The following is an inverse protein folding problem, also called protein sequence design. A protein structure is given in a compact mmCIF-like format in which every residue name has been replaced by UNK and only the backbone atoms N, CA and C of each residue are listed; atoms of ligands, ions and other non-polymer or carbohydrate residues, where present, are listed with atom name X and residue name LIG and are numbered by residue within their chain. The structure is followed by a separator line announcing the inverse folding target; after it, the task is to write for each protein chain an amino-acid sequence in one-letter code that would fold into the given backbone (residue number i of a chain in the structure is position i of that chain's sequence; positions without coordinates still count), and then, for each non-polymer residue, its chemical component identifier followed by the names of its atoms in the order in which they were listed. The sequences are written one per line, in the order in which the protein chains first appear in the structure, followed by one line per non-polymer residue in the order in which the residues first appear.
data_IF_782573222183
#
_entry.id   IF_782573222183
#
_cell.length_a   1.000
_cell.length_b   1.000
_cell.length_c   1.000
_cell.angle_alpha   90.00
_cell.angle_beta   90.00
_cell.angle_gamma   90.00
#
_symmetry.space_group_name_H-M   'P 1'
#
loop_
_entity.id
_entity.type
_entity.pdbx_description
1 polymer ?
#
# COMPACT_ATOMS: atom_id res chain seq x y z
N UNK A 1 -25.93 9.35 -0.79
CA UNK A 1 -25.38 8.11 -1.05
C UNK A 1 -24.70 7.48 0.00
N UNK A 2 -25.15 6.39 0.62
CA UNK A 2 -23.70 5.70 2.01
C UNK A 2 -22.27 5.80 0.71
N UNK A 3 -21.65 5.83 1.72
CA UNK A 3 -20.20 5.56 1.40
C UNK A 3 -20.12 3.80 1.25
N UNK A 4 -19.70 3.22 0.02
CA UNK A 4 -19.36 1.89 0.13
C UNK A 4 -17.58 1.23 0.22
N UNK A 5 -17.06 0.43 0.54
CA UNK A 5 -16.11 -0.17 1.02
C UNK A 5 -15.15 0.00 -0.60
N UNK A 6 -15.90 -0.11 -2.01
CA UNK A 6 -15.58 -0.14 -3.06
C UNK A 6 -15.02 1.48 -3.53
N UNK A 7 -15.82 2.83 -2.69
CA UNK A 7 -16.04 3.73 -2.81
C UNK A 7 -14.43 4.37 -2.23
N UNK A 8 -14.49 3.43 -0.79
CA UNK A 8 -12.96 4.53 -0.30
C UNK A 8 -11.50 3.64 -0.81
N UNK A 9 -11.58 2.15 -1.05
CA UNK A 9 -11.04 1.39 -2.12
C UNK A 9 -10.72 2.95 -3.22
N UNK A 10 -11.00 2.86 -3.93
CA UNK A 10 -10.83 4.16 -5.13
C UNK A 10 -10.48 5.36 -4.97
N UNK A 11 -10.96 5.80 -3.61
CA UNK A 11 -10.17 7.30 -2.99
C UNK A 11 -9.20 6.94 -2.57
N UNK A 12 -8.65 5.73 -2.05
CA UNK A 12 -7.26 5.17 -1.35
C UNK A 12 -6.26 5.31 -2.29
N UNK A 13 -6.64 4.12 -3.12
CA UNK A 13 -5.74 3.22 -4.36
C UNK A 13 -3.97 3.97 -4.75
N UNK A 14 -4.66 5.08 -4.95
CA UNK A 14 -3.37 5.83 -5.79
C UNK A 14 -2.26 6.27 -4.94
N UNK A 15 -2.95 7.20 -3.78
CA UNK A 15 -1.94 7.72 -2.71
C UNK A 15 -1.81 6.55 -1.71
N UNK A 16 -2.29 5.37 -1.83
CA UNK A 16 -1.88 4.19 -0.95
C UNK A 16 -0.48 3.83 -1.92
N UNK A 17 -0.60 3.12 -3.33
CA UNK A 17 0.75 3.50 -3.81
C UNK A 17 1.85 4.03 -4.20
N UNK A 18 1.96 4.92 -4.53
CA UNK A 18 2.82 6.38 -4.12
C UNK A 18 3.20 6.21 -2.78
N UNK A 19 2.53 6.34 -1.84
CA UNK A 19 3.41 6.04 -0.14
C UNK A 19 3.83 4.64 0.27
N UNK A 20 3.45 3.79 -0.64
CA UNK A 20 3.94 2.36 -0.38
C UNK A 20 5.37 2.62 -1.44
N UNK A 21 5.84 3.15 -2.41
CA UNK A 21 6.49 3.03 -3.14
C UNK A 21 7.91 3.53 -2.57
N UNK A 22 7.70 5.08 -1.62
CA UNK A 22 8.26 5.95 -0.66
C UNK A 22 9.20 4.97 0.42
N UNK A 23 7.76 4.69 1.27
CA UNK A 23 7.57 3.60 2.55
C UNK A 23 8.97 2.07 2.05
N UNK A 24 8.39 1.48 0.71
CA UNK A 24 9.35 0.15 0.53
C UNK A 24 11.13 0.97 0.01
N UNK A 25 10.75 2.17 -0.41
CA UNK A 25 12.14 2.69 -0.78
C UNK A 25 13.11 3.17 0.63
N UNK A 26 12.33 3.28 1.91
CA UNK A 26 12.64 3.75 3.07
C UNK A 26 13.21 2.40 3.57
N UNK A 27 12.31 1.40 3.95
CA UNK A 27 12.92 0.20 4.31
C UNK A 27 13.37 -0.71 3.88
N UNK A 28 13.55 -0.45 2.03
CA UNK A 28 14.32 -1.49 1.66
C UNK A 28 14.70 -2.82 2.01
N UNK A 29 14.05 -3.77 1.92
CA UNK A 29 13.66 -4.92 2.60
C UNK A 29 14.45 -5.33 3.93
N UNK A 30 14.86 -4.52 4.66
CA UNK A 30 15.34 -4.60 6.51
C UNK A 30 14.65 -5.46 6.83
N UNK A 31 15.42 -6.25 7.78
CA UNK A 31 14.69 -6.94 9.02
C UNK A 31 13.77 -6.51 10.27
N UNK A 32 12.99 -6.93 10.13
CA UNK A 32 11.70 -6.34 11.14
C UNK A 32 11.69 -6.64 12.64
N UNK A 33 11.34 -6.15 13.76
CA UNK A 33 11.09 -6.50 15.16
C UNK A 33 9.72 -5.45 15.11
N UNK A 34 8.47 -6.13 15.95
CA UNK A 34 7.75 -5.01 16.64
C UNK A 34 6.81 -5.55 17.82
N UNK A 35 6.96 -5.09 18.99
CA UNK A 35 6.30 -4.71 19.83
C UNK A 35 4.99 -3.82 19.91
N UNK A 36 3.96 -5.01 20.42
CA UNK A 36 2.82 -3.96 20.70
C UNK A 36 2.35 -4.13 22.49
N UNK A 37 3.39 -3.97 23.41
CA UNK A 37 3.50 -3.32 24.53
C UNK A 37 3.13 -2.05 24.89
N UNK A 38 2.94 -0.91 25.96
CA UNK A 38 2.96 -0.11 26.62
C UNK A 38 4.09 1.32 25.85
N UNK A 39 4.55 0.93 25.05
CA UNK A 39 5.28 1.80 23.86
C UNK A 39 5.58 0.91 22.45
N UNK A 40 4.79 0.92 21.23
CA UNK A 40 4.00 0.13 20.69
C UNK A 40 5.22 0.97 19.80
N UNK A 41 5.87 -0.11 18.81
CA UNK A 41 6.77 0.52 18.10
C UNK A 41 7.12 -1.19 17.04
N UNK A 42 7.22 -0.18 15.86
CA UNK A 42 8.21 -1.48 14.58
C UNK A 42 8.98 -1.24 14.18
N UNK A 43 10.52 -1.69 14.48
CA UNK A 43 11.88 -1.54 14.08
C UNK A 43 12.30 -1.87 12.95
N UNK A 44 12.70 -1.34 11.47
CA UNK A 44 12.95 -1.82 10.64
C UNK A 44 14.79 -1.75 10.38
N UNK A 45 15.23 -2.52 10.24
CA UNK A 45 17.15 -2.91 10.86
C UNK A 45 17.80 -3.06 9.46
N UNK A 46 18.51 -2.51 8.81
CA UNK A 46 19.29 -3.13 7.19
C UNK A 46 20.21 -4.03 7.51
N UNK A 47 21.26 -4.12 6.38
CA UNK A 47 22.19 -4.78 6.60
C UNK A 47 23.57 -3.94 7.16
N UNK A 48 23.00 -2.55 6.83
CA UNK A 48 24.71 -2.05 8.15
C UNK A 48 24.34 -1.70 9.37
N UNK A 49 22.87 -2.15 9.90
CA UNK A 49 22.67 -2.27 11.21
C UNK A 49 21.81 -0.64 11.80
N UNK A 50 22.12 -0.06 10.71
CA UNK A 50 20.64 1.39 10.83
C UNK A 50 19.26 0.86 11.18
N UNK A 51 18.47 1.77 12.16
CA UNK A 51 17.27 1.23 12.85
C UNK A 51 16.43 2.62 12.54
N UNK A 52 15.53 1.95 11.62
CA UNK A 52 14.20 3.00 11.65
C UNK A 52 13.19 2.88 12.63
N UNK A 53 13.30 3.37 13.41
CA UNK A 53 11.49 2.93 14.59
C UNK A 53 10.79 3.93 14.40
N UNK A 54 9.59 2.75 13.70
CA UNK A 54 8.58 3.69 13.49
C UNK A 54 7.05 3.19 14.56
N UNK A 55 5.88 3.78 14.45
CA UNK A 55 4.75 3.24 15.13
C UNK A 55 3.68 2.51 14.15
N UNK A 56 3.43 1.09 15.17
CA UNK A 56 2.71 0.45 14.85
C UNK A 56 1.49 0.76 15.25
N UNK A 57 -0.01 0.46 14.10
CA UNK A 57 -1.28 0.25 14.64
C UNK A 57 -1.88 -0.96 14.26
N UNK A 58 -2.31 -1.66 15.10
CA UNK A 58 -3.21 -3.24 14.61
C UNK A 58 -4.26 -2.80 13.76
N UNK A 59 -4.36 -2.80 12.44
CA UNK A 59 -5.53 -2.61 11.88
C UNK A 59 -6.29 -4.58 12.09
N UNK A 60 -5.68 -5.55 12.16
CA UNK A 60 -6.68 -6.51 11.78
C UNK A 60 -5.62 -7.76 11.61
N UNK A 61 -6.41 -9.21 11.33
CA UNK A 61 -5.24 -9.95 11.04
C UNK A 61 -5.75 -11.15 9.96
N UNK A 62 -5.27 -11.35 8.64
CA UNK A 62 -5.85 -12.17 7.72
C UNK A 62 -5.56 -13.71 8.32
N UNK A 63 -6.25 -14.77 8.14
CA UNK A 63 -5.81 -16.56 8.61
C UNK A 63 -5.95 -16.81 7.42
N UNK A 64 -5.33 -17.28 6.14
CA UNK A 64 -5.04 -18.40 5.30
C UNK A 64 -5.72 -19.93 5.66
N UNK A 65 -5.42 -20.04 6.86
CA UNK A 65 -6.17 -21.46 7.25
C UNK A 65 -7.12 -21.28 7.50
N UNK A 66 -7.64 -20.45 8.25
CA UNK A 66 -9.17 -20.54 8.68
C UNK A 66 -10.17 -20.13 7.41
N UNK A 67 -9.35 -19.14 6.69
CA UNK A 67 -10.43 -18.05 5.51
C UNK A 67 -10.47 -17.00 5.92
N UNK A 68 -10.15 -16.45 6.47
CA UNK A 68 -11.21 -15.98 7.66
C UNK A 68 -10.45 -14.25 7.62
N UNK A 69 -10.76 -13.01 7.70
CA UNK A 69 -9.90 -11.50 8.72
C UNK A 69 -10.92 -11.40 9.75
N UNK A 70 -9.90 -11.06 10.87
CA UNK A 70 -10.41 -10.69 11.80
C UNK A 70 -9.92 -9.18 12.37
N UNK A 71 -10.93 -7.86 13.02
CA UNK A 71 -10.19 -7.01 13.09
C UNK A 71 -9.55 -6.42 14.08
N UNK A 72 -8.95 -5.72 14.45
CA UNK A 72 -7.96 -5.42 15.56
C UNK A 72 -8.91 -4.63 16.67
N UNK A 73 -9.11 -4.21 16.49
CA UNK A 73 -10.85 -3.99 17.49
C UNK A 73 -11.91 -4.77 18.10
N UNK A 74 -11.57 -6.48 17.80
CA UNK A 74 -11.84 -7.08 18.39
C UNK A 74 -11.34 -7.37 19.65
N UNK A 75 -10.24 -7.34 19.51
CA UNK A 75 -8.83 -7.11 20.74
C UNK A 75 -8.95 -8.30 22.05
N UNK A 76 -9.00 -9.45 21.11
CA UNK A 76 -8.68 -10.86 21.62
C UNK A 76 -7.55 -10.81 22.50
N UNK A 77 -6.48 -10.08 22.31
CA UNK A 77 -5.16 -10.32 22.85
C UNK A 77 -4.83 -9.11 24.06
N UNK A 78 -6.04 -8.56 24.31
CA UNK A 78 -6.01 -7.28 25.50
C UNK A 78 -4.84 -6.45 24.78
N UNK A 79 -4.44 -6.12 23.98
CA UNK A 79 -3.41 -4.75 23.41
C UNK A 79 -3.59 -3.45 23.61
N UNK A 80 -2.53 -3.07 24.24
CA UNK A 80 -3.26 -1.34 24.76
C UNK A 80 -3.85 -0.85 23.53
N UNK A 81 -4.22 0.38 23.99
CA UNK A 81 -5.29 1.33 23.18
C UNK A 81 -4.11 2.01 22.43
N UNK A 82 -3.05 2.28 22.85
CA UNK A 82 -1.81 2.75 21.70
C UNK A 82 -1.57 1.72 20.41
N UNK A 83 -2.04 0.81 20.47
CA UNK A 83 -1.74 -0.04 18.88
C UNK A 83 -3.59 -0.25 18.61
N UNK A 84 -4.64 -0.19 19.42
CA UNK A 84 -5.53 -1.09 18.71
C UNK A 84 -6.79 0.58 18.41
N UNK A 85 -6.38 1.43 19.08
CA UNK A 85 -7.15 2.70 19.24
C UNK A 85 -7.84 3.11 17.26
N UNK A 86 -6.46 3.37 16.29
CA UNK A 86 -7.09 3.30 15.26
C UNK A 86 -7.93 2.15 14.43
N UNK A 87 -8.30 1.07 15.20
CA UNK A 87 -9.18 0.14 14.76
C UNK A 87 -10.69 0.20 14.38
N UNK A 88 -10.09 0.53 16.42
CA UNK A 88 -11.58 1.63 16.91
C UNK A 88 -11.93 2.59 16.65
N UNK A 89 -11.52 3.78 15.64
CA UNK A 89 -11.45 4.87 15.14
C UNK A 89 -12.10 4.04 13.47
N UNK A 90 -11.57 3.20 12.80
CA UNK A 90 -12.15 2.88 11.47
C UNK A 90 -13.67 1.86 11.67
N UNK A 91 -13.65 1.18 12.94
CA UNK A 91 -15.57 0.67 13.22
C UNK A 91 -16.11 1.96 13.70
N UNK A 92 -15.75 3.06 14.34
CA UNK A 92 -16.81 4.12 14.62
C UNK A 92 -17.02 4.78 12.98
N UNK A 93 -15.77 5.03 12.41
CA UNK A 93 -16.49 5.55 10.92
C UNK A 93 -17.43 4.58 10.10
N UNK A 94 -17.09 2.73 10.29
CA UNK A 94 -18.28 2.71 9.81
C UNK A 94 -19.29 2.26 10.37
N UNK A 95 -19.40 2.42 11.23
CA UNK A 95 -20.76 2.63 12.07
C UNK A 95 -21.45 4.10 11.71
N UNK A 96 -20.45 5.07 11.32
CA UNK A 96 -21.60 6.40 10.41
C UNK A 96 -21.71 6.75 9.31
N UNK A 97 -21.29 5.31 8.59
CA UNK A 97 -21.51 5.90 6.97
C UNK A 97 -22.48 4.47 6.65
N UNK A 98 -22.42 3.61 7.78
CA UNK A 98 -23.69 2.20 7.65
C UNK A 98 -22.79 1.29 7.17
N UNK A 99 -21.33 1.08 6.55
CA UNK A 99 -20.54 0.45 5.96
C UNK A 99 -20.34 -1.10 7.20
N UNK A 100 -21.22 -2.23 6.33
CA UNK A 100 -20.83 -3.56 7.17
C UNK A 100 -19.78 -4.05 7.73
N UNK A 101 -18.40 -3.79 6.30
CA UNK A 101 -17.46 -4.34 6.67
C UNK A 101 -16.17 -4.12 7.56
N UNK A 102 -16.63 -2.78 8.15
CA UNK A 102 -16.10 -2.42 9.15
C UNK A 102 -16.32 -2.54 10.37
N UNK A 103 -17.93 -2.81 10.99
CA UNK A 103 -18.33 -3.22 11.99
C UNK A 103 -18.76 -4.84 12.49
N UNK A 104 -18.55 -5.45 11.36
CA UNK A 104 -18.47 -6.96 11.41
C UNK A 104 -17.26 -7.30 11.45
N UNK A 105 -16.84 -8.28 13.17
CA UNK A 105 -15.90 -8.53 13.92
C UNK A 105 -15.01 -9.63 13.06
N UNK A 106 -15.68 -10.07 12.00
CA UNK A 106 -14.95 -11.25 11.73
C UNK A 106 -15.15 -11.48 9.99
N UNK A 107 -14.96 -11.99 8.98
CA UNK A 107 -15.11 -11.90 7.70
C UNK A 107 -14.38 -13.00 6.61
N UNK A 108 -15.15 -13.49 5.78
CA UNK A 108 -14.86 -14.56 5.25
C UNK A 108 -13.88 -14.19 4.19
N UNK A 109 -12.62 -14.55 4.08
CA UNK A 109 -11.62 -13.99 3.10
C UNK A 109 -11.97 -14.15 1.43
N UNK A 110 -12.09 -12.88 0.56
CA UNK A 110 -12.18 -13.48 -1.21
C UNK A 110 -10.48 -12.70 -1.66
N UNK A 111 -10.30 -12.83 -2.23
CA UNK A 111 -8.70 -12.78 -2.95
C UNK A 111 -8.90 -10.78 -3.30
N UNK A 112 -7.97 -10.14 -2.10
CA UNK A 112 -7.51 -9.00 -2.18
C UNK A 112 -8.27 -8.48 -0.92
N UNK A 113 -9.06 -9.18 -0.24
CA UNK A 113 -10.12 -8.55 0.91
C UNK A 113 -8.94 -7.56 1.94
N UNK A 114 -8.03 -8.32 2.21
CA UNK A 114 -7.36 -7.76 3.39
C UNK A 114 -6.42 -6.20 3.08
N UNK A 115 -5.69 -6.35 1.61
CA UNK A 115 -5.71 -4.51 1.03
C UNK A 115 -6.91 -3.84 1.43
N UNK A 116 -8.07 -4.18 0.56
CA UNK A 116 -9.02 -3.89 0.30
C UNK A 116 -9.84 -3.08 1.69
N UNK A 117 -9.70 -3.54 2.22
CA UNK A 117 -9.99 -3.39 3.97
C UNK A 117 -9.08 -2.35 4.64
N UNK A 118 -7.73 -2.42 4.18
CA UNK A 118 -6.67 -1.89 4.54
C UNK A 118 -6.68 -0.15 3.73
N UNK A 119 -6.90 -0.08 2.62
CA UNK A 119 -6.71 0.96 1.84
C UNK A 119 -8.03 1.74 2.14
N UNK A 120 -8.83 1.24 2.20
CA UNK A 120 -10.90 2.04 2.95
C UNK A 120 -9.91 2.44 4.36
N UNK A 121 -9.46 1.56 5.04
CA UNK A 121 -9.05 2.18 6.49
C UNK A 121 -7.99 3.16 6.36
N UNK A 122 -7.46 4.00 5.35
CA UNK A 122 -6.58 5.14 4.59
C UNK A 122 -7.51 6.45 5.35
N UNK A 123 -8.42 6.40 4.26
CA UNK A 123 -9.57 7.33 4.20
C UNK A 123 -10.41 7.44 5.95
N UNK A 124 -10.45 6.64 6.45
CA UNK A 124 -11.00 7.04 7.83
C UNK A 124 -9.99 7.33 9.14
N UNK A 125 -8.77 7.30 8.76
CA UNK A 125 -7.74 7.08 9.80
C UNK A 125 -6.54 8.31 9.25
N UNK A 126 -6.83 8.92 8.35
CA UNK A 126 -5.55 9.34 7.47
C UNK A 126 -4.15 9.03 7.64
N UNK A 127 -4.02 7.52 7.78
CA UNK A 127 -2.35 7.06 8.03
C UNK A 127 -2.47 6.07 6.56
N UNK A 128 -1.43 7.03 6.05
CA UNK A 128 -1.02 6.44 4.44
C UNK A 128 0.01 5.09 4.09
N UNK A 129 1.04 5.08 5.31
CA UNK A 129 1.42 3.70 5.06
C UNK A 129 1.27 2.12 5.79
N UNK A 130 0.75 1.92 5.23
CA UNK A 130 0.67 -0.08 6.13
C UNK A 130 1.97 -0.96 5.89
N UNK A 131 1.91 -1.67 6.67
CA UNK A 131 2.60 -3.24 6.58
C UNK A 131 2.33 -4.40 7.14
N UNK A 132 2.38 -5.71 5.69
CA UNK A 132 1.60 -6.59 5.83
C UNK A 132 2.85 -7.70 6.75
N UNK A 133 2.70 -7.77 8.30
CA UNK A 133 3.86 -8.36 9.11
C UNK A 133 2.99 -9.94 9.11
N UNK A 134 4.49 -10.49 9.00
CA UNK A 134 4.51 -12.49 8.59
C UNK A 134 4.08 -12.89 10.26
N UNK A 135 3.24 -13.28 10.83
CA UNK A 135 3.07 -13.69 12.09
C UNK A 135 3.43 -15.11 12.16
N UNK A 136 3.46 -16.12 11.11
CA UNK A 136 3.99 -17.67 10.61
C UNK A 136 2.25 -18.09 10.96
N UNK A 137 2.32 -19.76 10.74
CA UNK A 137 1.21 -20.39 10.91
C UNK A 137 -0.14 -20.02 9.85
N UNK A 138 0.40 -19.12 8.83
CA UNK A 138 -0.64 -19.20 7.66
C UNK A 138 -1.40 -17.72 7.82
N UNK A 139 -1.14 -16.83 9.33
CA UNK A 139 -1.53 -15.13 9.50
C UNK A 139 -0.50 -14.66 9.49
N UNK A 140 -1.21 -13.73 8.64
CA UNK A 140 -0.58 -12.17 8.99
C UNK A 140 -1.43 -11.23 9.20
N UNK A 141 -0.48 -10.60 9.85
CA UNK A 141 -0.92 -9.05 10.97
C UNK A 141 -0.89 -8.00 9.82
N UNK A 142 -1.86 -7.09 9.45
CA UNK A 142 -1.93 -6.03 8.66
C UNK A 142 -1.87 -4.82 9.85
N UNK A 143 -0.82 -4.05 9.73
CA UNK A 143 -0.45 -2.61 10.28
C UNK A 143 -0.41 -1.47 9.44
N UNK A 144 -1.39 -0.33 10.17
CA UNK A 144 -1.07 1.12 9.71
C UNK A 144 -0.18 1.11 10.59
N UNK A 145 0.93 2.11 9.74
CA UNK A 145 1.86 2.40 10.51
C UNK A 145 2.46 4.29 10.15
N UNK A 146 2.92 4.74 11.29
CA UNK A 146 3.20 6.11 11.76
C UNK A 146 4.76 5.97 11.31
N UNK A 147 4.98 7.00 10.32
CA UNK A 147 6.53 6.92 10.14
C UNK A 147 6.81 8.35 10.12
N UNK A 148 7.70 9.13 10.98
CA UNK A 148 7.65 10.45 10.90
C UNK A 148 8.78 11.21 9.70
N UNK A 149 9.52 10.25 9.34
CA UNK A 149 10.50 10.28 8.12
C UNK A 149 9.53 10.18 6.35
N UNK A 150 8.63 9.63 6.43
CA UNK A 150 8.07 9.47 5.23
C UNK A 150 7.43 10.59 4.66
N UNK A 151 8.36 11.87 4.43
CA UNK A 151 7.51 12.67 3.71
C UNK A 151 7.61 12.49 1.93
N UNK A 152 6.26 12.71 1.45
CA UNK A 152 6.67 12.42 -0.11
C UNK A 152 6.56 13.60 -0.75
N UNK A 153 7.77 13.43 -1.51
CA UNK A 153 8.43 14.97 -2.61
C UNK A 153 6.96 15.73 -2.94
N UNK A 154 7.74 16.71 -3.34
CA UNK A 154 6.47 17.19 -4.61
C UNK A 154 6.01 16.51 -5.46
N UNK A 155 5.29 16.61 -6.37
CA UNK A 155 4.13 15.55 -7.06
C UNK A 155 5.48 16.00 -8.31
N UNK A 156 5.79 14.67 -9.33
CA UNK A 156 6.54 15.12 -10.46
C UNK A 156 5.67 14.33 -11.56
N UNK A 157 6.06 14.15 -12.69
CA UNK A 157 5.26 13.32 -13.90
C UNK A 157 5.29 12.31 -13.66
N UNK A 158 6.51 11.16 -13.74
CA UNK A 158 7.03 10.53 -13.79
C UNK A 158 6.67 9.56 -12.30
N UNK A 159 6.30 10.07 -11.22
CA UNK A 159 6.31 9.59 -9.95
C UNK A 159 4.70 9.15 -9.68
N UNK A 160 3.62 9.94 -10.25
CA UNK A 160 2.32 10.30 -10.07
C UNK A 160 2.10 9.13 -11.16
N UNK A 161 2.03 9.38 -12.95
CA UNK A 161 1.84 8.10 -13.27
C UNK A 161 2.33 6.82 -13.05
N UNK A 162 3.10 6.36 -12.82
CA UNK A 162 3.46 5.02 -11.98
C UNK A 162 2.77 4.59 -11.29
N UNK A 163 2.17 5.64 -9.76
CA UNK A 163 1.35 5.40 -9.04
C UNK A 163 -0.24 5.12 -9.53
N UNK A 164 -0.41 6.17 -10.28
CA UNK A 164 -1.57 5.56 -11.18
C UNK A 164 -1.87 3.91 -12.07
N UNK A 165 -0.78 4.06 -12.53
CA UNK A 165 -0.72 2.46 -13.48
C UNK A 165 -0.46 1.15 -12.54
N UNK A 166 0.42 1.05 -11.83
CA UNK A 166 0.90 0.39 -10.72
C UNK A 166 -0.77 0.23 -9.26
N UNK A 167 -1.03 1.12 -8.76
CA UNK A 167 -2.78 1.32 -8.32
C UNK A 167 -3.44 0.35 -9.28
N UNK A 168 -3.88 0.29 -10.44
CA UNK A 168 -4.70 -0.53 -11.20
C UNK A 168 -3.79 -1.67 -11.28
N UNK A 169 -2.74 -2.36 -10.75
CA UNK A 169 -2.71 -3.66 -10.76
C UNK A 169 -2.53 -4.02 -9.02
N UNK A 170 -3.23 -3.41 -8.41
CA UNK A 170 -3.11 -3.49 -6.75
C UNK A 170 -4.09 -4.48 -6.56
N UNK A 171 -5.46 -3.88 -7.18
CA UNK A 171 -6.63 -4.51 -6.21
C UNK A 171 -7.28 -3.53 -7.56
N UNK A 172 -8.36 -3.98 -7.56
CA UNK A 172 -10.04 -3.66 -7.84
C UNK A 172 -10.17 -2.33 -7.67
N UNK A 173 -10.14 -1.46 -9.68
CA UNK A 173 -10.73 0.20 -9.37
C UNK A 173 -11.96 0.31 -10.17
N UNK A 174 -13.06 0.38 -9.64
CA UNK A 174 -14.52 0.41 -10.42
C UNK A 174 -14.83 1.61 -11.39
N UNK A 175 -14.30 2.92 -10.64
CA UNK A 175 -14.18 3.97 -11.26
C UNK A 175 -12.64 5.14 -11.22
N UNK A 176 -12.05 4.78 -11.95
CA UNK A 176 -10.53 5.31 -12.40
C UNK A 176 -10.20 6.48 -12.41
N UNK A 177 -11.41 7.42 -12.73
CA UNK A 177 -11.61 8.88 -12.71
C UNK A 177 -11.85 9.43 -11.23
N UNK A 178 -12.64 8.64 -10.29
CA UNK A 178 -12.91 9.29 -9.04
C UNK A 178 -11.81 8.57 -8.33
N UNK A 179 -11.11 7.86 -8.75
CA UNK A 179 -9.79 7.32 -8.14
C UNK A 179 -8.78 8.30 -8.46
N UNK A 180 -8.82 9.05 -9.71
CA UNK A 180 -7.83 10.22 -9.93
C UNK A 180 -8.70 11.21 -9.23
N UNK A 181 -9.37 11.69 -9.27
CA UNK A 181 -9.93 13.14 -9.07
C UNK A 181 -9.58 13.00 -7.10
N UNK A 182 -9.77 12.24 -6.50
CA UNK A 182 -9.36 11.66 -5.13
C UNK A 182 -7.61 12.07 -5.04
N UNK A 183 -7.01 11.34 -5.94
CA UNK A 183 -5.78 11.47 -5.87
C UNK A 183 -4.79 12.72 -6.08
N UNK A 184 -5.23 13.31 -6.72
CA UNK A 184 -5.01 14.93 -7.31
C UNK A 184 -5.34 15.95 -6.30
N UNK A 185 -6.77 15.83 -5.59
CA UNK A 185 -7.35 16.65 -4.71
C UNK A 185 -6.09 16.52 -3.30
N UNK A 186 -5.97 15.20 -2.79
CA UNK A 186 -4.98 14.56 -2.25
C UNK A 186 -3.41 15.32 -1.98
N UNK A 187 -3.30 15.03 -3.06
CA UNK A 187 -1.31 15.44 -3.78
C UNK A 187 -1.51 17.16 -3.99
N UNK A 188 -2.54 18.21 -3.90
CA UNK A 188 -2.64 19.57 -4.58
C UNK A 188 -2.00 19.49 -6.11
N UNK A 189 -2.13 18.58 -7.10
CA UNK A 189 -1.44 18.42 -8.49
C UNK A 189 -2.88 18.93 -9.21
N UNK A 190 -2.35 20.12 -9.58
CA UNK A 190 -3.60 21.25 -10.56
C UNK A 190 -3.70 19.87 -11.77
N UNK A 191 -4.91 20.38 -12.19
CA UNK A 191 -5.59 19.70 -13.16
C UNK A 191 -6.21 20.98 -14.31
N UNK A 192 -6.28 20.66 -15.82
CA UNK A 192 -6.99 21.11 -16.35
C UNK A 192 -7.77 20.17 -17.43
N UNK A 193 -8.88 20.44 -18.08
CA UNK A 193 -9.58 19.80 -18.59
C UNK A 193 -9.27 19.76 -20.12
N UNK A 194 -9.39 18.43 -21.05
CA UNK A 194 -9.00 18.12 -22.27
C UNK A 194 -10.67 17.99 -23.13
N UNK A 195 -10.11 18.14 -24.13
CA UNK A 195 -10.79 17.75 -25.27
C UNK A 195 -11.60 16.20 -25.06
N UNK A 196 -12.86 15.94 -25.20
CA UNK A 196 -13.41 14.70 -25.10
C UNK A 196 -13.72 14.19 -23.74
N UNK A 197 -13.68 14.78 -22.67
CA UNK A 197 -13.46 14.78 -20.92
C UNK A 197 -12.32 14.16 -20.56
N UNK A 198 -11.41 14.36 -21.39
CA UNK A 198 -9.69 13.56 -20.48
C UNK A 198 -9.73 14.77 -19.31
N UNK A 199 -8.43 14.43 -18.55
CA UNK A 199 -7.96 15.41 -17.53
C UNK A 199 -6.10 15.32 -17.98
N UNK A 200 -6.31 16.75 -18.10
CA UNK A 200 -4.37 16.83 -18.26
C UNK A 200 -3.89 16.79 -16.14
N UNK A 201 -3.05 16.34 -15.95
CA UNK A 201 -2.14 16.58 -15.15
C UNK A 201 -1.23 17.64 -14.92
N UNK A 202 -1.11 18.13 -14.39
CA UNK A 202 -0.27 19.20 -14.45
C UNK A 202 1.17 19.34 -13.04
N UNK A 203 2.29 19.49 -13.36
CA UNK A 203 3.38 18.90 -12.86
C UNK A 203 4.44 19.77 -12.59
N UNK A 204 5.89 20.36 -11.98
CA UNK A 204 6.57 21.24 -12.24
C UNK A 204 7.85 20.75 -12.74
N UNK A 205 7.72 19.48 -13.56
CA UNK A 205 8.81 18.84 -14.47
C UNK A 205 7.98 18.14 -16.04
N UNK A 206 6.69 18.64 -15.48
CA UNK A 206 6.31 17.89 -17.26
C UNK A 206 4.65 18.06 -16.89
N UNK A 207 3.78 17.11 -17.52
CA UNK A 207 2.04 17.35 -17.55
C UNK A 207 1.90 15.39 -18.14
N UNK A 208 0.67 15.48 -17.45
CA UNK A 208 0.25 13.65 -18.19
C UNK A 208 -1.52 14.12 -18.38
N UNK A 209 -1.65 13.22 -20.40
CA UNK A 209 -3.11 13.78 -20.61
C UNK A 209 -3.66 12.51 -20.11
N UNK A 210 -4.82 12.62 -18.95
CA UNK A 210 -5.45 11.13 -19.34
C UNK A 210 -6.74 11.25 -19.69
N UNK A 211 -6.73 10.01 -20.82
CA UNK A 211 -7.99 10.00 -21.65
C UNK A 211 -9.10 8.80 -20.87
N UNK A 212 -10.36 8.67 -21.18
CA UNK A 212 -11.64 7.84 -20.31
C UNK A 212 -12.10 6.68 -21.10
N UNK A 213 -12.51 5.69 -21.19
CA UNK A 213 -13.33 5.48 -21.97
C UNK A 213 -14.70 5.16 -21.42
N UNK A 214 -15.90 4.85 -22.07
CA UNK A 214 -17.11 4.80 -21.96
C UNK A 214 -17.55 4.71 -20.73
N UNK A 215 -16.79 3.95 -20.06
CA UNK A 215 -17.14 3.51 -18.55
C UNK A 215 -16.17 3.75 -17.27
N UNK A 216 -15.80 5.30 -17.69
CA UNK A 216 -14.82 5.91 -17.06
C UNK A 216 -13.16 5.56 -16.64
N UNK A 217 -13.03 4.32 -17.29
CA UNK A 217 -11.73 4.03 -17.08
C UNK A 217 -10.72 4.15 -17.29
N UNK A 218 -9.41 4.59 -17.00
CA UNK A 218 -8.22 5.16 -18.28
C UNK A 218 -8.03 4.28 -19.05
N UNK A 219 -8.03 4.85 -20.40
CA UNK A 219 -7.71 4.66 -21.66
C UNK A 219 -6.78 4.53 -22.41
N UNK A 220 -5.81 5.81 -21.81
CA UNK A 220 -4.70 6.44 -22.52
C UNK A 220 -3.91 7.22 -21.50
N UNK A 221 -2.53 6.90 -21.83
CA UNK A 221 -1.54 8.47 -20.82
C UNK A 221 -0.58 8.53 -21.39
N UNK A 222 -0.79 9.90 -21.94
CA UNK A 222 0.48 10.34 -23.08
C UNK A 222 1.37 11.36 -21.89
N UNK A 223 2.33 11.50 -21.31
CA UNK A 223 3.34 11.73 -20.54
C UNK A 223 3.97 13.27 -21.50
N UNK A 224 4.30 14.17 -21.08
CA UNK A 224 5.35 15.43 -22.01
C UNK A 224 5.79 16.08 -20.87
N UNK A 225 7.10 15.95 -21.38
CA UNK A 225 8.83 16.52 -20.35
C UNK A 225 9.39 16.96 -20.99
N UNK A 226 9.82 17.88 -20.78
CA UNK A 226 9.59 19.11 -19.89
C UNK A 226 8.26 19.55 -20.09
N UNK A 227 7.56 20.27 -18.96
CA UNK A 227 6.39 21.58 -18.68
C UNK A 227 6.36 22.37 -19.89
N UNK A 228 5.85 22.20 -21.29
CA UNK A 228 6.22 23.27 -22.06
C UNK A 228 4.89 24.12 -22.77
N UNK A 229 4.90 24.98 -23.54
CA UNK A 229 3.42 25.57 -24.56
C UNK A 229 2.41 25.20 -23.64
N UNK A 230 0.73 25.11 -23.62
CA UNK A 230 -0.10 25.36 -23.37
C UNK A 230 -0.37 24.48 -21.73
N UNK A 231 0.40 23.52 -21.34
CA UNK A 231 0.48 23.33 -20.33
C UNK A 231 1.11 23.86 -19.33
N UNK A 232 2.42 24.34 -19.84
CA UNK A 232 2.96 25.43 -19.10
C UNK A 232 2.62 26.84 -18.68
N UNK A 233 1.18 27.30 -19.75
CA UNK A 233 0.15 28.26 -19.09
C UNK A 233 0.03 27.81 -18.36
N UNK A 234 -0.81 26.82 -18.76
CA UNK A 234 -2.04 26.23 -17.17
C UNK A 234 -1.19 26.03 -16.21
N UNK A 235 -0.72 25.30 -16.27
CA UNK A 235 0.22 25.62 -14.29
C UNK A 235 0.47 26.94 -14.16
N UNK A 236 1.28 27.64 -14.75
CA UNK A 236 1.21 29.19 -14.52
C UNK A 236 0.08 29.82 -14.14
N UNK A 237 -0.87 29.83 -14.61
CA UNK A 237 -2.38 30.07 -14.31
C UNK A 237 -2.99 29.78 -12.90
N UNK A 238 -2.37 28.26 -12.81
CA UNK A 238 -3.53 27.57 -11.94
C UNK A 238 -2.41 27.57 -10.48
N UNK A 239 -1.13 27.96 -10.45
CA UNK A 239 -0.67 28.02 -9.36
C UNK A 239 0.36 29.34 -8.89
N UNK A 240 -0.01 30.11 -9.97
CA UNK A 240 1.20 31.42 -9.75
C UNK A 240 2.41 31.63 -10.24
N UNK A 241 3.08 30.11 -10.49
CA UNK A 241 4.29 30.22 -10.94
C UNK A 241 4.65 30.27 -11.69
N UNK A 242 5.50 30.95 -12.52
CA UNK A 242 5.68 31.22 -13.88
C UNK A 242 6.79 30.11 -14.34
N UNK A 243 6.00 29.46 -15.58
CA UNK A 243 6.90 28.82 -16.07
C UNK A 243 7.79 29.32 -16.94
N UNK A 244 9.24 29.26 -17.16
CA UNK A 244 9.87 30.08 -18.75
C UNK A 244 9.11 29.28 -19.70
N UNK A 245 8.25 29.61 -20.77
CA UNK A 245 8.02 29.74 -21.80
C UNK A 245 8.80 30.17 -22.86
N UNK A 246 9.84 29.43 -23.24
CA UNK A 246 10.78 30.33 -24.39
C UNK A 246 9.67 30.09 -25.77
N UNK A 247 8.94 31.29 -25.67
CA UNK A 247 8.59 31.57 -27.00
C UNK A 247 9.32 31.10 -27.94
N UNK A 248 8.55 30.52 -29.29
CA UNK A 248 9.48 30.08 -30.08
C UNK A 248 9.76 31.56 -31.25
N UNK A 249 10.89 32.50 -31.00
CA UNK A 249 10.99 32.97 -31.35
C UNK A 249 11.28 32.81 -32.78
N UNK A 250 10.01 34.15 -33.52
CA UNK A 250 9.73 33.90 -35.10
C UNK A 250 11.13 34.33 -35.91
N UNK A 251 10.92 33.55 -36.13
CA UNK A 251 13.01 33.18 -37.36
C UNK A 251 12.62 34.32 -38.24
N UNK A 252 13.58 35.28 -37.64
CA UNK A 252 13.13 36.93 -38.79
C UNK A 252 14.16 36.05 -40.11
N UNK A 253 12.66 36.42 -40.86
CA UNK A 253 12.93 35.89 -42.32
C UNK A 253 14.15 36.61 -43.24
N UNK A 254 15.06 35.80 -43.99
CA UNK A 254 16.46 36.24 -44.37
C UNK A 254 16.15 36.92 -45.74
N UNK A 255 16.00 38.13 -46.25
CA UNK A 255 15.67 38.31 -47.37
C UNK A 255 16.15 37.26 -48.66
N UNK A 256 15.48 37.22 -49.55
CA UNK A 256 16.02 36.17 -50.47
C UNK A 256 16.83 37.34 -51.62
N UNK A 257 17.95 37.02 -51.93
CA UNK A 257 18.68 37.72 -52.84
C UNK A 257 18.99 36.17 -54.01
N UNK A 258 18.63 37.01 -55.56
CA UNK A 258 18.17 35.65 -56.70
C UNK A 258 19.05 36.73 -57.83
N UNK A 259 19.62 35.88 -59.26
CA UNK A 259 20.33 35.21 -59.18
C UNK A 259 21.35 34.87 -60.17
N UNK A 260 22.07 34.09 -60.34
CA UNK A 260 22.86 33.66 -61.70
C UNK A 260 24.06 34.69 -62.18
N UNK A 261 25.16 34.58 -63.33
CA UNK A 261 25.50 32.92 -64.08
C UNK A 261 26.79 32.29 -63.99
N UNK A 262 26.43 30.88 -64.41
CA UNK A 262 27.19 29.95 -65.36
C UNK A 262 28.75 30.49 -65.80
N UNK A 263 29.57 29.68 -65.29
CA UNK A 263 30.41 29.60 -66.45
C UNK A 263 30.95 27.44 -66.31
N UNK A 264 30.72 27.15 -67.07
CA UNK A 264 31.54 25.68 -66.56
C UNK A 264 33.23 25.61 -67.42
N UNK A 265 34.04 24.36 -67.18
CA UNK A 265 35.01 23.84 -67.70
C UNK A 265 35.39 22.79 -67.20
N UNK A 266 35.92 21.79 -67.80
CA UNK A 266 36.83 20.23 -67.13
C UNK A 266 37.38 19.37 -68.39
N UNK A 267 38.18 18.21 -67.95
CA UNK A 267 38.31 17.51 -67.08
C UNK A 267 39.29 16.94 -66.63
N UNK A 268 39.78 15.85 -65.87
CA UNK A 268 41.27 14.47 -66.17
C UNK A 268 40.25 13.12 -65.99
N UNK A 269 40.86 12.29 -66.33
CA UNK A 269 40.48 10.86 -66.16
C UNK A 269 41.42 10.18 -65.27
N UNK A 270 40.11 8.48 -65.45
CA UNK A 270 41.30 7.33 -64.46
C UNK A 270 42.73 7.33 -64.99
N UNK A 271 43.44 6.12 -64.10
CA UNK A 271 42.99 4.35 -64.05
C UNK A 271 43.49 4.29 -62.77
N UNK A 272 43.59 2.87 -62.22
CA UNK A 272 43.08 1.68 -63.08
C UNK A 272 42.92 0.92 -61.38
N UNK A 273 42.28 0.03 -61.43
CA UNK A 273 42.38 -1.57 -60.67
C UNK A 273 43.12 -2.92 -60.86
N UNK A 274 44.04 -3.14 -60.59
CA UNK A 274 42.61 -4.82 -60.71
C UNK A 274 42.99 -5.69 -59.34
N UNK A 275 42.21 -6.78 -59.01
CA UNK A 275 42.22 -8.17 -58.32
C UNK A 275 43.14 -8.75 -57.72
N UNK A 276 43.41 -9.37 -57.40
CA UNK A 276 42.27 -10.36 -56.07
C UNK A 276 43.22 -11.40 -56.01
N UNK A 277 42.73 -11.98 -54.30
CA UNK A 277 43.25 -13.68 -53.98
C UNK A 277 42.36 -13.80 -53.01
N UNK A 278 42.78 -15.49 -52.71
CA UNK A 278 41.62 -16.20 -52.02
C UNK A 278 42.29 -16.99 -50.20
N UNK A 279 41.44 -17.66 -49.78
CA UNK A 279 42.48 -19.23 -49.09
C UNK A 279 42.00 -18.15 -47.54
N UNK A 280 40.88 -18.99 -46.96
CA UNK A 280 40.28 -19.71 -45.49
C UNK A 280 40.65 -19.48 -44.47
N UNK A 281 40.30 -21.06 -43.46
CA UNK A 281 40.91 -21.72 -42.57
C UNK A 281 40.61 -20.45 -41.15
N UNK A 282 39.36 -20.96 -40.03
CA UNK A 282 39.41 -21.24 -39.22
C UNK A 282 38.25 -22.75 -38.88
N UNK A 283 38.84 -24.16 -38.28
CA UNK A 283 37.60 -24.81 -38.09
C UNK A 283 37.54 -24.54 -36.58
N UNK A 284 36.70 -25.47 -35.61
CA UNK A 284 36.52 -26.23 -34.90
C UNK A 284 36.18 -26.19 -33.40
N UNK A 285 34.61 -26.69 -33.57
CA UNK A 285 34.33 -27.37 -32.05
C UNK A 285 33.51 -26.79 -30.80
N UNK A 286 32.99 -27.21 -30.09
CA UNK A 286 32.28 -28.72 -29.87
C UNK A 286 30.55 -27.49 -29.52
N UNK A 287 29.15 -27.93 -29.78
CA UNK A 287 28.76 -29.19 -29.39
C UNK A 287 27.63 -28.94 -27.97
N UNK A 288 26.69 -29.36 -27.80
CA UNK A 288 25.38 -30.22 -28.53
C UNK A 288 24.55 -30.24 -27.93
N UNK A 289 23.36 -30.04 -28.90
CA UNK A 289 22.31 -31.03 -28.40
C UNK A 289 21.13 -30.71 -27.42
N UNK A 290 20.08 -30.33 -27.31
CA UNK A 290 18.57 -30.81 -27.30
C UNK A 290 17.67 -30.58 -27.87
N UNK A 291 17.20 -31.39 -28.10
CA UNK A 291 15.92 -31.72 -29.27
C UNK A 291 14.49 -30.46 -29.23
N UNK A 292 14.09 -30.34 -30.47
CA UNK A 292 12.34 -29.90 -30.97
C UNK A 292 11.72 -31.09 -30.73
N UNK A 293 10.15 -30.71 -30.16
CA UNK A 293 9.21 -31.41 -30.14
C UNK A 293 7.49 -30.74 -30.64
N UNK A 294 7.15 -31.05 -31.25
CA UNK A 294 6.13 -29.90 -32.05
C UNK A 294 4.67 -31.40 -32.01
N UNK A 295 3.65 -30.45 -31.22
CA UNK A 295 2.15 -31.11 -31.32
C UNK A 295 1.84 -30.42 -31.02
N UNK A 296 -0.27 -29.95 -31.23
CA UNK A 296 -1.52 -29.49 -30.95
C UNK A 296 -2.32 -30.05 -31.81
N UNK A 297 -3.88 -29.72 -31.61
CA UNK A 297 -4.55 -30.15 -30.28
C UNK A 297 -6.17 -30.71 -30.75
N UNK A 298 -6.06 -31.38 -29.93
CA UNK A 298 -8.02 -32.32 -29.95
C UNK A 298 -8.43 -32.02 -28.12
N UNK A 299 -9.79 -32.27 -28.57
CA UNK A 299 -10.63 -32.16 -27.48
C UNK A 299 -12.04 -32.90 -27.70
N UNK A 300 -13.32 -33.93 -26.70
CA UNK A 300 -13.65 -34.17 -25.39
C UNK A 300 -13.58 -35.58 -25.24
N UNK A 301 -13.97 -35.94 -23.54
CA UNK A 301 -15.02 -36.62 -23.40
C UNK A 301 -15.22 -36.54 -21.63
N UNK A 302 -16.23 -36.52 -22.01
CA UNK A 302 -17.01 -36.81 -20.21
C UNK A 302 -16.91 -38.26 -19.71
N UNK A 303 -17.35 -38.18 -18.23
CA UNK A 303 -18.44 -38.79 -18.01
C UNK A 303 -19.72 -38.41 -17.13
N UNK A 304 -20.89 -39.06 -17.09
CA UNK A 304 -22.25 -38.45 -16.69
C UNK A 304 -22.10 -38.88 -15.31
N UNK A 305 -22.64 -38.49 -14.39
CA UNK A 305 -24.15 -38.41 -13.40
C UNK A 305 -24.23 -39.74 -13.01
N UNK A 306 -24.18 -40.47 -11.62
CA UNK A 306 -25.21 -41.25 -11.56
C UNK A 306 -26.09 -40.58 -10.07
N UNK A 307 -27.67 -40.79 -9.92
CA UNK A 307 -28.35 -40.29 -9.67
C UNK A 307 -29.33 -41.00 -8.65
N UNK A 308 -28.79 -40.81 -6.94
CA UNK A 308 -30.09 -41.65 -6.09
C UNK A 308 -30.53 -40.65 -5.73
N UNK A 309 -31.92 -41.96 -5.01
CA UNK A 309 -32.96 -40.57 -4.40
C UNK A 309 -32.82 -40.99 -2.82
N UNK A 310 -33.90 -39.58 -2.25
CA UNK A 310 -34.15 -40.43 -0.94
C UNK A 310 -34.80 -41.26 -0.52
N UNK A 311 -34.60 -41.32 0.81
CA UNK A 311 -35.82 -41.11 1.62
C UNK A 311 -35.46 -40.15 3.09
N UNK A 312 -36.75 -39.68 3.37
CA UNK A 312 -36.52 -38.60 4.66
C UNK A 312 -37.13 -39.22 6.09
N UNK A 313 -37.77 -38.49 6.86
CA UNK A 313 -38.68 -39.23 8.31
C UNK A 313 -37.10 -39.79 9.42
N UNK A 314 -36.96 -39.53 10.53
CA UNK A 314 -38.89 -38.83 11.48
C UNK A 314 -38.14 -38.01 12.30
N UNK A 315 -39.07 -37.25 12.64
CA UNK A 315 -39.08 -36.24 14.04
C UNK A 315 -39.96 -36.86 15.25
N UNK A 316 -39.23 -36.43 16.33
CA UNK A 316 -39.89 -36.87 17.90
C UNK A 316 -40.20 -35.15 18.19
N UNK A 317 -41.12 -35.30 18.95
CA UNK A 317 -41.82 -34.60 19.10
C UNK A 317 -41.88 -33.28 20.55
N UNK A 318 -42.51 -32.07 20.48
CA UNK A 318 -42.25 -31.59 21.42
C UNK A 318 -42.68 -32.08 22.95
N UNK A 319 -41.94 -31.42 23.66
CA UNK A 319 -43.14 -31.06 25.31
C UNK A 319 -43.01 -29.55 25.61
N UNK A 320 -44.15 -28.77 25.95
CA UNK A 320 -43.88 -27.55 26.23
C UNK A 320 -44.41 -27.68 27.75
N UNK A 321 -43.45 -26.49 28.24
CA UNK A 321 -43.91 -25.81 29.60
C UNK A 321 -43.35 -24.45 29.59
N UNK A 322 -44.24 -23.34 29.39
CA UNK A 322 -43.72 -21.88 29.99
C UNK A 322 -45.26 -21.62 30.43
N UNK A 323 -45.72 -20.27 30.42
CA UNK A 323 -44.80 -18.83 31.22
C UNK A 323 -45.93 -19.28 33.00
N UNK A 324 -44.63 -18.47 33.66
CA UNK A 324 -45.50 -16.93 34.58
C UNK A 324 -46.14 -17.18 36.09
N UNK A 325 -46.52 -16.48 36.50
CA UNK A 325 -45.59 -15.67 37.33
C UNK A 325 -45.64 -15.60 38.89
N UNK A 326 -44.92 -14.52 39.47
CA UNK A 326 -45.11 -13.90 40.71
C UNK A 326 -44.29 -12.11 40.98
N UNK A 327 -44.61 -11.30 40.66
CA UNK A 327 -45.09 -10.42 42.02
C UNK A 327 -43.77 -9.97 42.48
N UNK A 328 -43.44 -8.44 42.92
CA UNK A 328 -43.76 -6.96 42.71
C UNK A 328 -44.01 -6.49 43.70
N UNK A 329 -42.80 -5.40 44.68
CA UNK A 329 -42.90 -4.43 45.67
C UNK A 329 -41.81 -4.07 45.33
N UNK A 330 -41.65 -2.15 44.51
CA UNK A 330 -42.28 -1.43 44.83
C UNK A 330 -41.72 -0.26 46.51
N UNK A 331 -41.17 0.84 46.13
CA UNK A 331 -40.83 1.89 46.53
C UNK A 331 -40.58 2.25 48.08
N UNK A 332 -39.20 2.71 48.24
CA UNK A 332 -39.80 4.42 48.82
C UNK A 332 -38.77 4.92 48.79
N UNK A 333 -38.49 6.59 48.19
CA UNK A 333 -37.62 7.36 48.20
C UNK A 333 -36.95 7.68 49.80
N UNK A 334 -35.56 8.58 50.06
CA UNK A 334 -34.70 8.76 51.07
C UNK A 334 -34.00 9.58 51.04
N UNK A 335 -34.00 10.72 51.14
CA UNK A 335 -32.74 11.76 50.33
C UNK A 335 -32.02 12.98 51.95
N UNK A 336 -31.45 12.49 52.23
CA UNK A 336 -30.58 13.42 53.05
C UNK A 336 -28.92 13.37 52.54
N UNK A 337 -28.20 14.71 53.02
CA UNK A 337 -26.71 15.00 53.13
C UNK A 337 -25.81 14.38 54.17
N UNK A 338 -24.76 14.94 53.92
CA UNK A 338 -23.32 14.65 54.96
C UNK A 338 -21.90 14.04 54.44
N UNK A 339 -21.10 14.64 53.71
CA UNK A 339 -20.19 15.38 54.42
C UNK A 339 -19.16 14.97 55.28
N UNK A 340 -18.31 14.98 54.81
CA UNK A 340 -16.84 15.35 56.00
C UNK A 340 -16.49 14.38 56.60
N UNK A 341 -15.17 13.45 56.43
CA UNK A 341 -14.37 13.18 57.69
C UNK A 341 -12.90 12.73 57.14
N UNK A 342 -12.02 13.24 57.54
CA UNK A 342 -10.51 12.72 57.18
C UNK A 342 -10.09 11.51 57.65
N UNK A 343 -9.48 10.74 57.68
CA UNK A 343 -8.13 9.93 58.05
C UNK A 343 -7.19 8.89 57.58
N UNK A 344 -5.98 9.70 56.94
CA UNK A 344 -4.69 9.07 57.14
C UNK A 344 -4.19 9.59 58.08
N UNK A 345 -3.00 8.04 58.37
CA UNK A 345 -1.97 8.12 58.83
C UNK A 345 -0.48 7.37 58.42
N UNK A 346 0.12 7.91 58.71
CA UNK A 346 1.55 7.20 58.73
C UNK A 346 2.29 6.08 58.35
N UNK A 347 3.49 5.93 57.04
CA UNK A 347 4.31 6.63 57.20
C UNK A 347 5.29 5.84 58.45
N UNK A 348 6.42 5.04 58.45
CA UNK A 348 7.48 4.62 58.83
C UNK A 348 8.55 4.08 58.38
N UNK A 349 9.50 5.31 58.64
CA UNK A 349 10.34 5.70 58.00
C UNK A 349 11.78 4.32 58.83
N UNK A 350 12.48 4.06 58.34
CA UNK A 350 13.55 3.37 59.66
C UNK A 350 15.21 3.95 58.13
N UNK A 351 16.04 4.23 59.58
CA UNK A 351 17.36 4.76 58.71
C UNK A 351 18.68 4.20 57.64
N UNK A 352 19.37 4.34 56.92
CA UNK A 352 20.12 4.06 56.17
C UNK A 352 21.45 3.06 56.94
N UNK A 353 22.00 2.26 56.07
CA UNK A 353 23.86 2.59 55.87
C UNK A 353 24.11 2.15 54.82
N UNK A 354 25.50 2.31 54.27
CA UNK A 354 25.80 2.70 53.45
C UNK A 354 27.34 1.75 53.45
N UNK A 355 28.12 0.39 52.73
CA UNK A 355 29.31 0.05 52.69
C UNK A 355 29.92 0.51 50.83
N UNK A 356 30.50 0.90 51.09
CA UNK A 356 31.36 0.74 49.46
C UNK A 356 32.12 -0.80 49.31
N UNK A 357 32.74 -1.15 48.32
CA UNK A 357 34.05 -1.65 48.56
C UNK A 357 34.06 -2.00 46.99
N UNK A 358 35.79 -1.53 46.11
CA UNK A 358 36.16 -1.72 44.74
C UNK A 358 36.71 -3.10 44.70
N UNK A 359 36.98 -3.60 43.46
CA UNK A 359 37.75 -4.11 42.39
C UNK A 359 37.42 -4.59 41.24
N UNK A 360 38.09 -4.54 40.30
CA UNK A 360 38.49 -4.69 38.83
C UNK A 360 40.05 -4.63 38.87
N UNK A 361 40.43 -5.25 37.58
CA UNK A 361 39.85 -6.07 36.01
C UNK A 361 41.02 -7.58 36.21
N UNK A 362 40.42 -8.57 35.38
CA UNK A 362 41.18 -8.90 34.21
C UNK A 362 40.80 -9.68 33.07
N UNK A 363 41.28 -9.54 32.16
CA UNK A 363 41.09 -10.78 31.05
C UNK A 363 40.30 -11.56 30.17
N UNK A 364 39.88 -10.67 28.91
CA UNK A 364 40.44 -11.61 27.62
C UNK A 364 39.07 -13.19 27.37
N UNK A 365 38.32 -13.34 26.35
CA UNK A 365 38.63 -14.39 25.39
C UNK A 365 38.15 -15.43 25.63
N UNK A 366 36.76 -16.00 25.44
CA UNK A 366 36.24 -17.00 24.90
C UNK A 366 34.80 -16.36 23.70
N UNK A 367 35.07 -17.07 22.29
CA UNK A 367 34.35 -16.87 21.47
C UNK A 367 33.53 -18.33 21.39
N UNK A 368 32.21 -18.11 20.97
CA UNK A 368 31.32 -19.14 20.65
C UNK A 368 30.22 -18.76 20.26
N UNK A 369 29.96 -19.08 18.54
CA UNK A 369 28.93 -18.43 17.89
C UNK A 369 28.16 -19.57 18.19
N UNK A 370 27.03 -18.98 18.85
CA UNK A 370 25.56 -19.49 18.77
C UNK A 370 24.76 -19.33 17.54
N UNK A 371 24.18 -20.16 16.55
CA UNK A 371 23.44 -19.45 15.54
C UNK A 371 22.00 -18.66 15.93
N UNK A 372 21.95 -18.02 15.39
CA UNK A 372 20.64 -16.54 15.72
C UNK A 372 19.47 -17.79 15.43
N UNK A 373 18.54 -17.99 16.21
CA UNK A 373 17.44 -18.40 16.47
C UNK A 373 16.64 -17.22 16.22
N UNK A 374 15.75 -17.42 14.47
CA UNK A 374 14.68 -16.60 14.55
C UNK A 374 13.55 -16.72 15.34
N UNK A 375 13.04 -15.16 15.96
CA UNK A 375 12.04 -15.00 17.07
C UNK A 375 10.73 -15.48 16.51
N UNK A 376 10.51 -16.81 16.11
CA UNK A 376 9.60 -17.17 15.80
C UNK A 376 8.09 -17.45 16.59
N UNK A 377 8.79 -16.84 18.25
CA UNK A 377 8.03 -17.38 19.50
C UNK A 377 7.04 -16.24 19.47
N UNK A 378 6.90 -15.14 19.40
CA UNK A 378 6.22 -14.18 19.85
C UNK A 378 5.16 -14.10 19.04
N UNK A 379 5.02 -13.89 18.16
CA UNK A 379 3.50 -14.10 16.85
C UNK A 379 2.94 -15.20 16.87
N UNK A 380 3.55 -16.29 17.01
CA UNK A 380 2.43 -17.70 17.17
C UNK A 380 2.13 -17.83 18.40
N UNK A 381 2.31 -16.96 19.47
CA UNK A 381 1.57 -17.25 20.52
C UNK A 381 0.82 -16.03 20.36
N UNK A 382 0.19 -14.98 19.85
CA UNK A 382 -0.27 -13.92 19.78
C UNK A 382 -1.56 -14.24 18.70
N UNK A 383 -1.24 -14.95 17.91
CA UNK A 383 -2.06 -15.13 16.76
C UNK A 383 -2.48 -16.64 15.88
N UNK A 384 -1.37 -17.76 16.64
CA UNK A 384 -1.62 -19.17 16.41
C UNK A 384 -3.07 -19.57 17.28
N UNK A 385 -4.15 -19.96 16.51
CA UNK A 385 -5.29 -20.39 16.22
C UNK A 385 -5.18 -21.73 15.62
#
# INVERSE_FOLDING_TARGET
MSTTLQDLVNRAVFLSTETQTHFGGLIADAAWEVDFTADPHLTFTDEDGAALRTRPHLLGSESTSQGTWLWGWENINEFPEAVVGLSHEVRKFGAAEDLSEFVTPELDLDDELALRLTLAAKEATGKWAHYPAAAGAGTTVWLLVDVPELVLPEPTVKASVRALMQGLTQTTVNDHRAALEAYVAKRGIPTAPLAGGGLRLLFADGSADISFDEMRRISNCEVHAPLEGEAATQYSEITGITVATEEPTPAAASPAETPTPDRAEAPVAADSSPEADEAAAAEGTTGGESSAGTSTPARPEEPRSDRAEVPAAETPERSDVRPSPAEAAAATAGTDRGAEAESKPAARERDAAAAEDEAAPTDEAARSEEPKEKKKGLFSRLFGR
#
